data_IF_466978951365
#
_entry.id   IF_466978951365
#
_cell.length_a   1.000
_cell.length_b   1.000
_cell.length_c   1.000
_cell.angle_alpha   90.00
_cell.angle_beta   90.00
_cell.angle_gamma   90.00
#
_symmetry.space_group_name_H-M   'P 1'
#
loop_
_entity.id
_entity.type
_entity.pdbx_description
1 polymer ?
#
# COMPACT_ATOMS: atom_id res chain seq x y z
N UNK A 1 35.09 -18.02 -40.67
CA UNK A 1 34.82 -16.80 -41.83
C UNK A 1 36.17 -16.29 -41.85
N UNK A 2 36.77 -15.67 -42.99
CA UNK A 2 37.84 -15.34 -43.71
C UNK A 2 37.57 -13.53 -44.06
N UNK A 3 38.69 -12.49 -44.10
CA UNK A 3 38.22 -11.04 -44.92
C UNK A 3 38.33 -11.65 -46.25
N UNK A 4 36.65 -10.96 -46.99
CA UNK A 4 36.85 -11.38 -48.79
C UNK A 4 37.65 -10.57 -49.48
N UNK A 5 38.56 -9.65 -48.65
CA UNK A 5 39.26 -9.24 -49.63
C UNK A 5 40.93 -9.53 -49.70
N UNK A 6 41.54 -10.00 -47.96
CA UNK A 6 42.58 -10.02 -47.71
C UNK A 6 43.00 -11.55 -47.48
N UNK A 7 41.47 -12.04 -47.45
CA UNK A 7 41.89 -13.95 -46.56
C UNK A 7 42.27 -14.05 -45.63
N UNK A 8 42.85 -12.33 -44.66
CA UNK A 8 42.91 -12.75 -42.93
C UNK A 8 41.80 -13.92 -42.04
N UNK A 9 42.04 -14.51 -41.32
CA UNK A 9 41.88 -15.61 -40.12
C UNK A 9 41.79 -14.59 -38.78
N UNK A 10 40.65 -14.84 -38.06
CA UNK A 10 41.08 -14.54 -37.17
C UNK A 10 41.07 -13.07 -36.33
N UNK A 11 40.91 -11.65 -37.75
CA UNK A 11 40.65 -10.53 -37.21
C UNK A 11 38.97 -10.57 -36.81
N UNK A 12 38.73 -9.31 -36.51
CA UNK A 12 37.54 -9.05 -36.09
C UNK A 12 36.94 -7.89 -37.85
N UNK A 13 35.97 -9.10 -38.11
CA UNK A 13 35.12 -8.62 -39.50
C UNK A 13 33.43 -7.67 -39.12
N UNK A 14 33.77 -6.99 -39.79
CA UNK A 14 33.16 -5.96 -39.93
C UNK A 14 31.43 -6.44 -41.32
N UNK A 15 30.24 -6.01 -41.15
CA UNK A 15 29.82 -6.15 -42.04
C UNK A 15 29.23 -4.80 -43.51
N UNK A 16 30.05 -4.93 -44.66
CA UNK A 16 30.05 -3.45 -45.59
C UNK A 16 29.04 -3.80 -46.57
N UNK A 17 28.61 -2.66 -47.28
CA UNK A 17 27.86 -2.39 -48.09
C UNK A 17 28.73 -2.62 -49.35
N UNK A 18 29.40 -3.36 -50.21
CA UNK A 18 29.47 -3.58 -51.80
C UNK A 18 29.39 -3.61 -52.56
N UNK A 19 29.08 -3.60 -54.08
CA UNK A 19 28.14 -3.36 -55.12
C UNK A 19 27.79 -5.34 -55.62
N UNK A 20 28.68 -5.83 -54.96
CA UNK A 20 28.24 -7.60 -55.30
C UNK A 20 27.03 -7.85 -53.99
N UNK A 21 26.80 -7.20 -52.91
CA UNK A 21 25.98 -7.00 -51.92
C UNK A 21 26.91 -6.97 -50.54
N UNK A 22 26.22 -7.43 -49.19
CA UNK A 22 26.93 -7.51 -48.11
C UNK A 22 28.01 -8.17 -48.04
N UNK A 23 28.96 -7.81 -47.80
CA UNK A 23 30.28 -8.77 -47.49
C UNK A 23 30.86 -8.91 -46.23
N UNK A 24 31.58 -9.76 -45.84
CA UNK A 24 32.45 -9.84 -44.35
C UNK A 24 34.03 -8.94 -44.78
N UNK A 25 34.34 -8.27 -44.29
CA UNK A 25 35.60 -7.42 -44.57
C UNK A 25 36.48 -7.25 -43.21
N UNK A 26 37.70 -7.18 -42.86
CA UNK A 26 38.37 -6.90 -41.94
C UNK A 26 38.47 -5.02 -41.69
N UNK A 27 38.12 -4.60 -40.33
CA UNK A 27 38.71 -3.30 -39.80
C UNK A 27 39.59 -2.74 -41.05
N UNK A 28 40.78 -2.86 -41.41
CA UNK A 28 41.95 -2.20 -42.34
C UNK A 28 41.32 -2.05 -43.24
N UNK A 29 40.50 -3.46 -44.23
CA UNK A 29 39.93 -3.22 -45.63
C UNK A 29 38.99 -2.24 -45.58
N UNK A 30 38.41 -2.58 -44.66
CA UNK A 30 37.06 -1.51 -44.49
C UNK A 30 37.62 0.09 -44.55
N UNK A 31 38.66 0.52 -43.90
CA UNK A 31 39.11 1.61 -44.19
C UNK A 31 39.95 2.12 -44.87
N UNK A 32 40.70 1.26 -45.65
CA UNK A 32 41.33 1.55 -46.86
C UNK A 32 40.56 1.75 -47.95
N UNK A 33 39.54 1.29 -48.33
CA UNK A 33 39.00 1.12 -49.32
C UNK A 33 37.47 1.85 -48.84
N UNK A 34 37.28 2.78 -48.26
CA UNK A 34 36.55 3.63 -47.90
C UNK A 34 34.69 2.83 -47.56
N UNK A 35 34.93 1.93 -47.41
CA UNK A 35 33.87 1.32 -47.35
C UNK A 35 32.93 1.32 -46.18
N UNK A 36 31.26 1.35 -46.55
CA UNK A 36 30.13 2.07 -45.45
C UNK A 36 29.81 0.48 -44.78
N UNK A 37 30.74 0.62 -43.53
CA UNK A 37 30.26 -0.32 -42.37
C UNK A 37 28.91 -0.11 -41.88
N UNK A 38 27.98 -1.31 -41.74
CA UNK A 38 27.10 -1.55 -41.20
C UNK A 38 26.65 -2.05 -39.80
N UNK A 39 27.09 -0.30 -39.09
CA UNK A 39 26.93 -1.00 -37.48
C UNK A 39 25.38 -1.61 -37.23
N UNK A 40 25.56 -2.50 -36.71
CA UNK A 40 24.32 -3.57 -36.38
C UNK A 40 24.03 -2.61 -34.84
N UNK A 41 23.12 -1.96 -34.61
CA UNK A 41 22.47 -1.28 -33.68
C UNK A 41 21.90 -2.47 -32.90
N UNK A 42 22.93 -3.26 -32.15
CA UNK A 42 22.23 -4.11 -31.35
C UNK A 42 20.92 -3.71 -30.36
N UNK A 43 19.80 -4.27 -30.47
CA UNK A 43 18.64 -3.14 -29.29
C UNK A 43 18.97 -3.89 -28.05
N UNK A 44 20.13 -4.39 -27.76
CA UNK A 44 20.17 -4.01 -26.47
C UNK A 44 20.84 -2.46 -25.61
N UNK A 45 21.22 -1.67 -26.97
CA UNK A 45 21.41 -0.25 -26.80
C UNK A 45 20.30 0.87 -27.01
N UNK A 46 18.90 0.10 -27.30
CA UNK A 46 17.82 0.72 -27.21
C UNK A 46 17.62 1.04 -26.02
N UNK A 47 18.32 1.48 -24.97
CA UNK A 47 17.48 1.70 -23.52
C UNK A 47 16.25 2.36 -23.86
N UNK A 48 15.00 1.72 -23.70
CA UNK A 48 13.35 2.48 -23.80
C UNK A 48 13.27 3.67 -22.92
N UNK A 49 14.75 4.49 -22.55
CA UNK A 49 14.75 5.49 -21.66
C UNK A 49 13.84 6.62 -21.91
N UNK A 50 13.25 6.80 -23.30
CA UNK A 50 12.12 7.66 -22.95
C UNK A 50 10.76 6.68 -23.56
N UNK A 51 10.33 5.88 -22.41
CA UNK A 51 8.59 6.01 -22.95
C UNK A 51 8.38 7.21 -22.73
N UNK A 52 7.47 8.11 -24.16
CA UNK A 52 6.69 8.59 -24.07
C UNK A 52 5.89 8.66 -22.76
N UNK A 53 6.20 9.39 -21.70
CA UNK A 53 5.28 9.55 -20.37
C UNK A 53 4.37 10.28 -20.76
N UNK A 54 3.33 9.64 -21.13
CA UNK A 54 1.79 10.91 -21.27
C UNK A 54 1.46 11.80 -20.25
N UNK A 55 2.45 12.88 -20.79
CA UNK A 55 2.24 13.92 -19.55
C UNK A 55 0.64 13.72 -18.94
N UNK A 56 1.25 13.95 -17.75
CA UNK A 56 0.08 14.12 -16.38
C UNK A 56 -0.73 15.76 -16.92
N UNK A 57 -2.09 15.47 -16.67
CA UNK A 57 -2.79 16.86 -16.68
C UNK A 57 -1.70 18.12 -15.26
N UNK A 58 -1.05 17.34 -14.44
CA UNK A 58 -0.05 17.94 -13.38
C UNK A 58 0.79 18.86 -14.12
N UNK A 59 1.65 17.75 -14.86
CA UNK A 59 2.62 17.89 -15.65
C UNK A 59 2.48 19.25 -16.52
N UNK A 60 1.65 19.18 -17.30
CA UNK A 60 1.22 20.28 -18.15
C UNK A 60 0.25 21.50 -17.18
N UNK A 61 -0.02 21.77 -16.19
CA UNK A 61 -0.07 22.66 -15.33
C UNK A 61 1.23 23.22 -14.69
N UNK A 62 2.56 22.46 -14.20
CA UNK A 62 3.27 22.75 -13.86
C UNK A 62 4.37 23.38 -15.07
N UNK A 63 4.48 23.38 -16.18
CA UNK A 63 4.60 24.47 -17.80
C UNK A 63 3.87 25.06 -18.42
N UNK A 64 2.63 25.49 -18.11
CA UNK A 64 2.06 26.36 -17.75
C UNK A 64 2.56 27.56 -16.74
N UNK A 65 2.48 27.34 -15.70
CA UNK A 65 2.79 28.68 -14.34
C UNK A 65 4.78 28.60 -14.37
N UNK A 66 5.27 28.32 -15.07
CA UNK A 66 6.76 28.46 -15.35
C UNK A 66 7.57 27.43 -14.03
N UNK A 67 6.51 26.82 -12.98
CA UNK A 67 7.37 25.94 -11.93
C UNK A 67 7.78 24.69 -12.09
N UNK A 68 8.98 24.67 -12.01
CA UNK A 68 10.03 23.32 -12.66
C UNK A 68 9.92 22.49 -11.96
N UNK A 69 9.19 21.41 -12.40
CA UNK A 69 9.06 20.07 -11.51
C UNK A 69 10.29 19.08 -10.86
N UNK A 70 11.59 19.95 -11.78
CA UNK A 70 12.95 19.39 -10.65
C UNK A 70 13.04 19.87 -9.14
N UNK A 71 12.01 20.97 -9.13
CA UNK A 71 12.15 21.41 -7.79
C UNK A 71 11.19 21.04 -7.41
N UNK A 72 10.90 19.44 -7.09
CA UNK A 72 9.95 18.82 -6.32
C UNK A 72 9.26 19.48 -4.99
N UNK A 73 8.31 19.54 -5.03
CA UNK A 73 7.46 20.65 -4.08
C UNK A 73 8.72 20.87 -2.83
N UNK A 74 9.23 21.77 -2.13
CA UNK A 74 10.28 21.84 -1.95
C UNK A 74 10.02 21.69 -0.09
N UNK A 75 10.47 19.84 0.00
CA UNK A 75 9.46 19.44 0.90
C UNK A 75 10.39 20.04 2.10
N UNK A 76 9.23 20.87 3.04
CA UNK A 76 9.23 21.83 4.04
C UNK A 76 10.47 20.94 4.93
N UNK A 77 11.76 21.22 5.18
CA UNK A 77 12.41 21.03 6.16
C UNK A 77 12.07 20.21 7.50
N UNK A 78 10.68 20.97 7.75
CA UNK A 78 10.34 20.30 8.84
C UNK A 78 9.63 19.27 8.98
N UNK A 79 9.12 18.70 7.99
CA UNK A 79 8.34 17.36 7.49
C UNK A 79 9.92 16.06 7.82
N UNK A 80 10.78 16.43 7.11
CA UNK A 80 11.98 15.86 7.45
C UNK A 80 12.28 15.31 9.02
N UNK A 81 12.21 16.62 9.74
CA UNK A 81 12.54 16.43 11.04
C UNK A 81 11.46 15.55 11.97
N UNK A 82 10.11 16.09 11.60
CA UNK A 82 8.96 15.69 12.24
C UNK A 82 9.13 13.85 11.62
N UNK A 83 9.33 13.53 10.69
CA UNK A 83 9.37 11.65 10.67
C UNK A 83 10.78 11.56 11.61
N UNK A 84 11.55 12.00 11.97
CA UNK A 84 12.53 11.42 12.49
C UNK A 84 12.33 11.32 14.28
N UNK A 85 11.99 12.94 14.37
CA UNK A 85 10.81 12.33 15.65
C UNK A 85 10.34 11.52 16.22
N UNK A 86 9.50 11.16 14.74
CA UNK A 86 8.21 10.05 15.17
C UNK A 86 9.04 8.80 15.14
N UNK A 87 9.93 8.53 14.45
CA UNK A 87 10.69 7.17 14.38
C UNK A 87 11.62 7.16 15.68
N UNK A 88 12.17 8.28 16.47
CA UNK A 88 12.43 8.02 17.55
C UNK A 88 11.54 7.65 18.53
N UNK A 89 10.51 8.46 18.71
CA UNK A 89 9.40 8.04 19.35
C UNK A 89 8.78 6.47 19.81
N UNK A 90 8.50 6.43 18.20
CA UNK A 90 8.16 4.68 18.02
C UNK A 90 9.48 3.79 18.36
N UNK A 91 10.43 3.90 18.50
CA UNK A 91 11.85 3.04 19.42
C UNK A 91 11.51 3.05 20.61
N UNK A 92 11.47 4.41 21.43
CA UNK A 92 11.51 4.21 23.01
C UNK A 92 9.89 3.29 22.88
N UNK A 93 9.16 3.63 22.52
CA UNK A 93 7.75 2.96 22.94
C UNK A 93 7.78 1.30 22.50
N UNK A 94 8.72 0.83 22.01
CA UNK A 94 9.18 -0.67 21.80
C UNK A 94 9.91 -1.12 22.92
N UNK A 95 11.00 -0.36 22.89
CA UNK A 95 11.89 -0.39 24.48
C UNK A 95 11.24 -0.55 25.52
N UNK A 96 10.24 0.34 26.20
CA UNK A 96 9.45 0.24 26.96
C UNK A 96 8.67 -1.20 27.49
N UNK A 97 8.24 -1.62 26.09
CA UNK A 97 7.25 -2.73 26.46
C UNK A 97 8.08 -4.16 25.80
N UNK A 98 9.26 -4.38 25.78
CA UNK A 98 9.88 -5.14 25.64
C UNK A 98 10.13 -5.52 27.26
N UNK A 99 10.35 -4.87 28.27
CA UNK A 99 10.07 -4.73 29.42
C UNK A 99 8.97 -5.42 29.79
N UNK A 100 8.86 -6.94 29.99
CA UNK A 100 7.61 -8.02 30.31
C UNK A 100 6.38 -7.58 30.96
N UNK A 101 5.00 -7.38 29.85
CA UNK A 101 3.49 -6.53 29.85
C UNK A 101 3.48 -7.93 31.41
N UNK A 102 3.21 -7.05 32.49
CA UNK A 102 2.38 -7.63 33.02
C UNK A 102 1.10 -7.49 32.77
N UNK A 103 0.37 -8.73 33.45
CA UNK A 103 -0.51 -9.02 33.40
C UNK A 103 -1.54 -8.13 34.58
N UNK A 104 -2.42 -7.21 33.97
CA UNK A 104 -3.78 -6.59 35.08
C UNK A 104 -5.11 -7.09 35.01
N UNK A 105 -5.36 -7.85 36.23
CA UNK A 105 -6.67 -7.97 36.41
C UNK A 105 -7.58 -7.56 36.28
N UNK A 106 -7.77 -5.55 36.38
CA UNK A 106 -8.40 -4.98 35.74
C UNK A 106 -8.81 -4.93 34.50
N UNK A 107 -8.59 -5.21 33.59
CA UNK A 107 -9.15 -5.02 32.72
C UNK A 107 -10.14 -6.52 31.97
N UNK A 108 -10.74 -6.48 31.22
CA UNK A 108 -11.81 -7.02 30.68
C UNK A 108 -10.65 -8.29 29.54
N UNK A 109 -11.29 -9.26 29.90
CA UNK A 109 -10.67 -10.55 29.44
C UNK A 109 -10.78 -10.37 27.36
N UNK A 110 -9.69 -10.34 27.04
CA UNK A 110 -9.75 -10.14 25.19
C UNK A 110 -10.12 -9.12 25.19
N UNK A 111 -9.88 -7.69 26.16
CA UNK A 111 -9.78 -6.55 25.31
C UNK A 111 -9.55 -5.78 24.41
N UNK A 112 -8.16 -6.50 24.12
CA UNK A 112 -7.66 -6.38 22.53
C UNK A 112 -8.81 -6.17 21.45
N UNK A 113 -9.31 -7.33 22.01
CA UNK A 113 -10.58 -7.61 20.34
C UNK A 113 -11.48 -6.95 20.46
N UNK A 114 -11.82 -6.41 21.67
CA UNK A 114 -12.81 -5.15 21.70
C UNK A 114 -13.13 -3.90 21.01
N UNK A 115 -10.79 -3.72 21.53
CA UNK A 115 -10.77 -2.47 20.35
C UNK A 115 -10.71 -2.30 19.34
N UNK A 116 -10.00 -3.50 18.90
CA UNK A 116 -10.18 -3.74 17.19
C UNK A 116 -11.32 -3.92 16.32
N UNK A 117 -12.40 -4.41 17.39
CA UNK A 117 -13.87 -4.93 16.44
C UNK A 117 -14.64 -3.29 16.57
N UNK A 118 -14.53 -2.74 17.69
CA UNK A 118 -14.69 -1.24 18.16
C UNK A 118 -14.07 0.10 16.87
N UNK A 119 -12.96 -0.36 16.37
CA UNK A 119 -11.93 0.75 15.80
C UNK A 119 -12.73 0.13 13.73
N UNK A 120 -12.36 -1.19 13.90
CA UNK A 120 -13.13 -1.28 12.74
C UNK A 120 -14.26 -0.95 12.47
N UNK A 121 -15.40 -1.17 13.14
CA UNK A 121 -17.29 -0.89 13.20
C UNK A 121 -16.95 0.98 13.19
N UNK A 122 -16.19 1.58 13.24
CA UNK A 122 -15.90 3.05 13.02
C UNK A 122 -15.46 3.49 11.16
N UNK A 123 -14.36 2.05 11.03
CA UNK A 123 -13.58 2.24 9.66
C UNK A 123 -12.74 3.21 9.68
N UNK A 124 -12.26 3.55 10.86
CA UNK A 124 -11.06 4.19 10.96
C UNK A 124 -9.40 3.73 10.90
N UNK A 125 -8.49 3.55 10.30
CA UNK A 125 -7.46 3.69 10.36
C UNK A 125 -6.52 3.79 11.84
N UNK A 126 -5.21 3.11 11.81
CA UNK A 126 -4.60 3.46 13.19
C UNK A 126 -4.02 4.85 13.12
N UNK A 127 -3.50 5.41 12.19
CA UNK A 127 -3.20 6.64 12.20
C UNK A 127 -4.21 7.84 12.38
N UNK A 128 -5.25 6.78 11.45
CA UNK A 128 -6.49 8.58 12.16
C UNK A 128 -7.10 8.57 13.80
N UNK A 129 -7.03 7.20 14.12
CA UNK A 129 -7.01 6.92 15.86
C UNK A 129 -6.18 7.84 16.26
N UNK A 130 -5.10 7.12 16.15
CA UNK A 130 -3.22 7.53 16.72
C UNK A 130 -3.81 9.64 16.91
N UNK A 131 -3.59 10.07 15.65
CA UNK A 131 -4.10 11.39 15.33
C UNK A 131 -5.17 12.00 16.60
N UNK A 132 -5.80 11.51 16.55
CA UNK A 132 -7.44 11.83 17.34
C UNK A 132 -6.96 11.61 18.81
N UNK A 133 -6.84 10.54 19.39
CA UNK A 133 -6.21 10.11 20.65
C UNK A 133 -5.05 10.79 21.28
N UNK A 134 -4.72 11.74 20.40
CA UNK A 134 -3.05 12.09 20.60
C UNK A 134 -2.06 11.21 20.83
N UNK A 135 -1.86 10.29 20.65
CA UNK A 135 -0.56 8.78 20.71
C UNK A 135 -0.24 8.82 20.02
N UNK A 136 0.91 8.12 19.95
CA UNK A 136 2.06 7.23 18.68
C UNK A 136 0.85 5.97 18.27
N UNK A 137 1.17 5.64 16.83
CA UNK A 137 0.44 4.68 15.76
C UNK A 137 0.88 3.33 16.53
N UNK A 138 2.54 3.08 16.82
CA UNK A 138 2.41 2.13 17.51
C UNK A 138 1.84 1.65 18.91
N UNK A 139 1.32 2.53 20.04
CA UNK A 139 0.82 2.42 21.24
C UNK A 139 -0.58 1.64 20.92
N UNK A 140 -1.88 2.22 19.78
CA UNK A 140 -2.71 1.42 19.79
C UNK A 140 -2.69 0.39 19.24
N UNK A 141 -1.41 0.12 18.10
CA UNK A 141 -1.26 -1.37 17.47
C UNK A 141 -0.86 -2.11 18.49
N UNK A 142 -0.22 -2.09 19.43
CA UNK A 142 -0.01 -2.66 20.72
C UNK A 142 -1.04 -3.35 21.35
N UNK A 143 -2.03 -2.30 21.46
CA UNK A 143 -3.50 -2.40 22.56
C UNK A 143 -4.84 -2.86 21.50
N UNK A 144 -4.33 -3.25 20.08
CA UNK A 144 -4.88 -4.43 19.66
C UNK A 144 -4.08 -5.76 19.30
N UNK A 145 -2.87 -5.92 20.41
CA UNK A 145 -2.17 -7.13 20.38
C UNK A 145 -2.13 -7.49 21.76
N UNK A 146 -3.05 -6.83 22.52
CA UNK A 146 -3.02 -7.20 24.06
C UNK A 146 -1.80 -6.63 24.69
N UNK A 147 -1.08 -5.52 24.58
CA UNK A 147 0.08 -5.24 25.27
C UNK A 147 0.07 -3.88 25.35
N UNK A 148 -0.11 -3.48 26.43
CA UNK A 148 -0.30 -2.16 27.44
C UNK A 148 1.01 -1.67 28.05
N UNK A 149 1.13 -0.11 28.01
CA UNK A 149 2.61 0.09 28.51
C UNK A 149 2.06 0.77 29.91
N UNK A 150 2.65 -0.22 31.33
CA UNK A 150 2.08 0.08 32.77
C UNK A 150 2.51 1.15 33.56
N UNK A 151 3.26 2.54 32.86
CA UNK A 151 3.26 3.65 33.91
C UNK A 151 2.34 4.62 33.26
N UNK A 152 1.77 4.34 31.97
CA UNK A 152 0.69 5.70 31.49
C UNK A 152 -0.59 4.54 30.93
N UNK A 153 -0.74 3.61 31.89
CA UNK A 153 -2.01 2.50 30.94
C UNK A 153 -3.37 3.76 31.11
N UNK A 154 -3.34 3.96 32.58
CA UNK A 154 -5.00 4.55 32.63
C UNK A 154 -5.59 5.90 31.77
N UNK A 155 -4.37 6.50 31.53
CA UNK A 155 -4.86 7.77 31.05
C UNK A 155 -4.85 7.64 29.64
N UNK A 156 -4.26 6.03 29.13
CA UNK A 156 -4.55 5.86 27.73
C UNK A 156 -5.63 5.17 27.33
N UNK A 157 -5.92 4.32 28.31
CA UNK A 157 -6.79 3.95 28.67
C UNK A 157 -8.25 4.38 28.13
N UNK A 158 -8.84 5.41 29.23
CA UNK A 158 -9.64 6.44 28.88
C UNK A 158 -9.78 7.21 27.77
N UNK A 159 -8.69 7.69 26.71
CA UNK A 159 -8.71 8.07 25.60
C UNK A 159 -9.26 7.39 24.98
N UNK A 160 -8.99 5.78 24.57
CA UNK A 160 -9.45 4.70 23.95
C UNK A 160 -11.29 4.65 24.02
N UNK A 161 -11.24 4.39 25.38
CA UNK A 161 -12.77 4.18 25.93
C UNK A 161 -13.63 5.29 25.58
N UNK A 162 -12.73 6.96 25.90
CA UNK A 162 -14.43 7.79 25.35
C UNK A 162 -14.26 8.35 23.66
N UNK A 163 -12.91 7.86 23.57
CA UNK A 163 -12.84 8.14 21.84
C UNK A 163 -13.95 6.81 21.18
N UNK A 164 -13.52 5.64 21.09
CA UNK A 164 -14.45 4.78 20.81
C UNK A 164 -15.96 4.30 21.38
N UNK A 165 -16.46 4.91 22.40
CA UNK A 165 -17.47 4.67 22.82
C UNK A 165 -17.97 2.94 23.55
N UNK A 166 -16.82 2.49 24.20
CA UNK A 166 -16.45 1.18 24.46
C UNK A 166 -15.75 1.50 26.26
N UNK A 167 -16.44 0.29 27.05
CA UNK A 167 -15.66 0.15 28.56
C UNK A 167 -14.78 -0.99 28.59
N UNK A 168 -13.72 -0.93 28.36
CA UNK A 168 -12.65 -2.22 28.76
C UNK A 168 -12.04 -2.05 30.20
N UNK A 169 -12.22 -1.17 31.45
CA UNK A 169 -12.04 -2.03 32.70
C UNK A 169 -12.60 -2.61 32.71
N UNK A 170 -12.79 -3.38 33.59
CA UNK A 170 -13.75 -4.18 34.27
C UNK A 170 -14.14 -2.97 35.46
N UNK A 171 -15.15 -2.23 35.36
CA UNK A 171 -16.33 -2.04 36.58
C UNK A 171 -16.59 -3.16 37.62
N UNK A 172 -16.15 -2.97 38.82
CA UNK A 172 -17.02 -3.70 39.38
C UNK A 172 -17.92 -3.03 39.82
N UNK A 173 -19.11 -4.07 38.91
CA UNK A 173 -19.91 -3.09 39.19
C UNK A 173 -21.38 -3.38 40.58
N UNK A 174 -21.18 -2.31 40.88
CA UNK A 174 -22.43 -1.52 41.81
C UNK A 174 -23.49 -1.08 40.50
N UNK A 175 -24.01 -2.07 40.06
CA UNK A 175 -25.57 -2.95 39.08
C UNK A 175 -26.06 -1.50 38.02
N UNK A 176 -25.44 -0.18 38.14
CA UNK A 176 -26.66 0.86 37.44
C UNK A 176 -26.44 1.30 36.67
N UNK A 177 -25.74 1.21 35.17
CA UNK A 177 -24.86 1.43 34.27
C UNK A 177 -24.88 0.77 33.02
N UNK A 178 -25.54 0.09 32.87
CA UNK A 178 -26.24 -0.72 31.98
C UNK A 178 -27.55 -0.48 31.02
N UNK A 179 -27.86 1.00 31.48
CA UNK A 179 -29.28 1.65 30.33
C UNK A 179 -29.33 2.38 29.54
N UNK A 180 -27.97 2.96 29.31
CA UNK A 180 -27.49 4.05 28.48
C UNK A 180 -27.18 3.73 26.96
N UNK A 181 -27.02 2.78 26.62
CA UNK A 181 -26.51 2.38 24.67
C UNK A 181 -27.79 1.32 24.72
N UNK A 182 -29.09 1.81 24.93
CA UNK A 182 -30.43 1.47 24.52
C UNK A 182 -30.18 1.15 21.96
N UNK A 183 -29.30 1.18 22.29
CA UNK A 183 -29.33 0.26 20.72
C UNK A 183 -30.55 -0.67 20.64
N UNK A 184 -32.15 -0.52 20.89
CA UNK A 184 -32.75 -1.16 20.69
C UNK A 184 -32.67 -1.49 19.26
N UNK A 185 -31.66 -2.27 18.72
CA UNK A 185 -32.30 -3.49 17.81
C UNK A 185 -32.68 -4.57 18.20
N UNK A 186 -34.00 -4.10 17.67
CA UNK A 186 -35.02 -5.96 18.57
C UNK A 186 -34.03 -6.45 17.48
N UNK A 187 -33.19 -7.30 18.05
CA UNK A 187 -32.62 -8.42 17.75
C UNK A 187 -33.68 -9.54 18.37
N UNK A 188 -34.58 -10.24 17.06
CA UNK A 188 -35.92 -10.57 17.33
C UNK A 188 -35.09 -12.09 17.17
N UNK A 189 -35.05 -12.99 18.92
CA UNK A 189 -34.53 -13.27 19.35
C UNK A 189 -34.29 -14.89 18.54
N UNK A 190 -34.96 -15.10 17.71
CA UNK A 190 -35.46 -16.14 16.33
C UNK A 190 -36.09 -15.71 15.33
N UNK A 191 -35.07 -15.15 14.14
CA UNK A 191 -35.65 -14.80 12.89
C UNK A 191 -36.34 -16.28 12.34
N UNK A 192 -37.45 -16.42 12.96
CA UNK A 192 -38.41 -17.91 12.13
C UNK A 192 -38.49 -17.36 10.67
N UNK A 193 -37.62 -18.34 9.53
CA UNK A 193 -37.50 -17.93 8.01
C UNK A 193 -38.21 -18.83 7.62
N UNK A 194 -39.85 -18.04 7.65
CA UNK A 194 -41.11 -18.68 7.45
C UNK A 194 -40.47 -19.27 5.67
N UNK A 195 -40.22 -20.60 5.40
CA UNK A 195 -40.08 -21.17 4.05
C UNK A 195 -40.98 -21.15 2.92
N UNK A 196 -42.41 -20.20 3.15
CA UNK A 196 -42.95 -20.02 1.92
C UNK A 196 -42.46 -18.19 1.58
N UNK A 197 -41.96 -17.75 2.79
CA UNK A 197 -41.98 -16.48 2.26
C UNK A 197 -40.70 -16.49 1.53
N UNK A 198 -39.63 -17.12 1.83
CA UNK A 198 -38.18 -17.10 1.03
C UNK A 198 -38.70 -17.25 -0.23
N UNK A 199 -39.42 -18.58 -0.60
CA UNK A 199 -39.28 -18.95 -1.87
C UNK A 199 -40.35 -18.06 -2.94
N UNK A 200 -40.86 -16.74 -2.75
CA UNK A 200 -41.36 -15.87 -3.77
C UNK A 200 -40.95 -14.98 -3.60
N UNK A 201 -40.02 -14.72 -2.49
CA UNK A 201 -39.10 -13.23 -2.89
C UNK A 201 -38.43 -13.55 -4.24
N UNK A 202 -39.13 -12.19 -5.06
CA UNK A 202 -37.81 -12.02 -6.18
C UNK A 202 -37.55 -10.75 -6.36
N UNK A 203 -36.21 -11.14 -7.19
CA UNK A 203 -34.98 -9.84 -7.14
C UNK A 203 -35.40 -8.54 -6.82
N UNK A 204 -36.84 -8.28 -7.35
CA UNK A 204 -37.11 -6.78 -7.41
C UNK A 204 -37.94 -6.33 -6.12
N UNK A 205 -38.52 -7.16 -4.68
CA UNK A 205 -38.34 -7.38 -3.64
C UNK A 205 -37.53 -7.39 -2.80
N UNK A 206 -36.49 -7.77 -2.85
CA UNK A 206 -34.95 -7.94 -2.43
C UNK A 206 -34.34 -6.13 -2.74
N UNK A 207 -34.59 -5.30 -3.65
CA UNK A 207 -34.15 -3.85 -3.97
C UNK A 207 -34.85 -3.15 -3.43
N UNK A 208 -36.85 -3.37 -3.11
CA UNK A 208 -36.79 -2.52 -2.49
C UNK A 208 -36.78 -2.79 -0.97
N UNK A 209 -36.44 -3.60 -0.47
CA UNK A 209 -35.82 -4.36 0.72
C UNK A 209 -34.56 -3.62 1.63
N UNK A 210 -33.94 -2.99 0.28
CA UNK A 210 -32.87 -2.42 0.79
C UNK A 210 -32.93 -1.09 1.19
N UNK A 211 -33.62 -0.55 0.09
CA UNK A 211 -33.83 1.02 -0.27
C UNK A 211 -34.78 1.27 0.77
N UNK A 212 -35.78 0.51 1.31
CA UNK A 212 -36.45 0.71 2.60
C UNK A 212 -35.26 1.41 3.83
N UNK A 213 -34.58 -0.10 3.74
CA UNK A 213 -33.58 -0.09 5.07
C UNK A 213 -32.57 1.02 5.01
N UNK A 214 -31.84 1.47 4.28
CA UNK A 214 -31.24 2.64 3.98
C UNK A 214 -31.73 3.33 4.09
N UNK A 215 -32.66 3.88 3.59
CA UNK A 215 -33.86 5.31 4.09
C UNK A 215 -33.69 5.61 5.82
N UNK A 216 -34.13 4.26 6.26
CA UNK A 216 -34.35 4.16 7.25
C UNK A 216 -32.86 4.55 8.16
N UNK A 217 -32.10 4.28 8.07
CA UNK A 217 -30.61 4.53 8.54
C UNK A 217 -30.44 6.30 8.32
N UNK A 218 -30.32 6.58 7.10
CA UNK A 218 -29.73 7.76 6.57
C UNK A 218 -31.09 8.72 6.74
N UNK A 219 -32.01 8.33 6.84
CA UNK A 219 -33.14 9.80 7.24
C UNK A 219 -33.65 10.08 5.60
N UNK A 220 -34.98 10.65 5.52
CA UNK A 220 -35.70 10.78 4.40
C UNK A 220 -34.78 12.40 4.34
N UNK A 221 -33.65 12.08 3.51
CA UNK A 221 -33.08 12.75 2.16
C UNK A 221 -34.17 12.51 0.84
N UNK A 222 -34.73 13.65 0.63
CA UNK A 222 -35.41 13.68 -1.04
C UNK A 222 -33.72 13.36 -1.75
N UNK A 223 -33.59 12.07 -2.85
CA UNK A 223 -33.18 11.59 -3.57
C UNK A 223 -33.44 12.54 -4.94
N UNK A 224 -32.57 13.82 -5.64
CA UNK A 224 -32.65 13.70 -6.48
C UNK A 224 -33.22 13.09 -7.57
N UNK A 225 -34.18 13.06 -8.55
CA UNK A 225 -34.47 12.41 -9.30
C UNK A 225 -33.94 12.17 -10.88
N UNK A 226 -32.73 11.77 -10.18
CA UNK A 226 -31.48 11.66 -11.37
C UNK A 226 -32.39 10.07 -12.50
N UNK A 227 -32.38 11.04 -13.18
CA UNK A 227 -33.21 10.45 -14.65
C UNK A 227 -31.92 10.01 -14.87
N UNK A 228 -31.09 8.96 -15.18
CA UNK A 228 -30.62 7.91 -15.55
C UNK A 228 -30.54 7.67 -17.53
N UNK A 229 -30.24 8.63 -18.18
CA UNK A 229 -30.12 8.18 -19.83
C UNK A 229 -30.36 6.95 -19.42
N UNK A 230 -30.95 6.45 -20.08
CA UNK A 230 -30.81 4.73 -21.34
C UNK A 230 -29.35 5.00 -22.41
N UNK A 231 -28.58 4.63 -21.68
CA UNK A 231 -27.03 4.37 -22.62
C UNK A 231 -27.25 3.01 -23.39
N UNK A 232 -27.31 3.26 -24.43
CA UNK A 232 -27.03 1.94 -25.53
C UNK A 232 -26.04 1.54 -25.45
N UNK A 233 -26.51 0.23 -25.14
CA UNK A 233 -25.19 -0.71 -24.93
C UNK A 233 -24.33 -0.75 -26.46
N UNK A 234 -22.87 -0.70 -26.05
CA UNK A 234 -21.96 -1.10 -27.12
C UNK A 234 -22.26 -2.57 -27.73
N UNK A 235 -22.57 -3.23 -28.38
CA UNK A 235 -22.15 -4.34 -28.87
C UNK A 235 -20.77 -5.16 -28.49
N UNK A 236 -20.51 -5.89 -27.94
CA UNK A 236 -19.36 -6.26 -27.70
C UNK A 236 -18.50 -7.31 -28.96
N UNK A 237 -17.88 -6.76 -29.82
CA UNK A 237 -17.38 -7.37 -30.15
C UNK A 237 -16.23 -9.09 -29.70
N UNK A 238 -16.60 -10.27 -30.42
CA UNK A 238 -15.94 -11.48 -29.88
C UNK A 238 -14.27 -11.23 -29.94
N UNK A 239 -13.89 -11.26 -28.99
CA UNK A 239 -12.40 -11.10 -29.24
C UNK A 239 -11.89 -12.88 -28.49
N UNK A 240 -12.10 -14.23 -29.48
CA UNK A 240 -11.71 -14.99 -29.45
C UNK A 240 -9.96 -15.45 -28.34
N UNK A 241 -9.65 -14.89 -27.27
CA UNK A 241 -8.48 -15.44 -26.40
C UNK A 241 -8.34 -16.67 -26.39
N UNK A 242 -6.89 -17.10 -27.18
CA UNK A 242 -6.64 -19.01 -26.91
C UNK A 242 -6.47 -19.12 -25.13
N UNK A 243 -6.81 -20.25 -24.79
CA UNK A 243 -6.11 -20.75 -23.78
C UNK A 243 -4.46 -20.64 -24.00
N UNK A 244 -3.45 -20.57 -23.24
CA UNK A 244 -1.67 -21.00 -23.25
C UNK A 244 -1.93 -21.05 -21.48
N UNK A 245 -2.24 -22.41 -21.04
CA UNK A 245 -1.86 -22.71 -19.80
C UNK A 245 -0.01 -22.82 -19.98
N UNK A 246 0.48 -22.52 -19.05
CA UNK A 246 1.85 -22.76 -18.92
C UNK A 246 2.50 -22.46 -17.40
N UNK A 247 2.92 -23.08 -16.82
CA UNK A 247 3.61 -23.35 -15.73
C UNK A 247 3.69 -22.67 -14.27
N UNK A 248 3.53 -23.59 -13.33
CA UNK A 248 3.51 -23.30 -11.73
C UNK A 248 5.56 -23.39 -11.82
N UNK A 249 5.72 -22.34 -11.41
CA UNK A 249 7.23 -22.17 -10.90
C UNK A 249 7.50 -22.04 -9.44
N UNK A 250 8.02 -22.91 -8.94
CA UNK A 250 8.41 -22.88 -7.41
C UNK A 250 9.31 -21.85 -7.42
N UNK A 251 9.14 -21.27 -6.32
CA UNK A 251 9.39 -19.67 -5.78
C UNK A 251 10.00 -20.59 -4.63
N UNK A 252 11.58 -21.99 -4.90
CA UNK A 252 12.28 -21.98 -3.79
C UNK A 252 13.42 -20.50 -3.75
N UNK A 253 13.94 -19.69 -2.87
CA UNK A 253 15.07 -19.59 -2.30
C UNK A 253 15.33 -18.60 -1.04
N UNK A 254 15.33 -19.32 0.08
CA UNK A 254 15.24 -18.08 1.16
C UNK A 254 17.31 -17.82 1.37
N UNK A 255 17.12 -16.32 1.27
CA UNK A 255 18.45 -16.43 1.07
C UNK A 255 18.56 -15.48 3.00
N UNK A 256 19.28 -16.57 3.42
CA UNK A 256 19.80 -16.28 5.01
C UNK A 256 20.75 -15.26 4.84
N UNK A 257 19.77 -13.86 5.09
CA UNK A 257 20.67 -12.15 5.77
C UNK A 257 21.36 -13.07 6.83
N UNK A 258 22.41 -13.29 7.19
CA UNK A 258 23.00 -13.42 8.28
C UNK A 258 23.46 -11.92 8.80
N UNK A 259 22.65 -11.46 9.86
CA UNK A 259 22.51 -10.00 10.86
C UNK A 259 24.14 -10.28 11.07
N UNK A 260 25.14 -10.11 10.74
CA UNK A 260 26.43 -9.49 11.14
C UNK A 260 26.77 -8.55 11.94
N UNK A 261 25.47 -7.77 12.13
CA UNK A 261 26.10 -6.21 13.00
C UNK A 261 26.99 -6.55 13.64
N UNK A 262 28.37 -6.18 13.77
CA UNK A 262 29.19 -5.99 14.22
C UNK A 262 29.15 -4.47 14.48
N UNK A 263 28.84 -4.64 16.24
CA UNK A 263 29.00 -3.57 16.94
C UNK A 263 30.10 -2.34 16.38
N UNK A 264 29.44 -1.03 16.01
CA UNK A 264 29.96 -0.30 15.67
C UNK A 264 30.88 0.42 17.06
N UNK A 265 32.36 0.62 17.03
CA UNK A 265 33.77 1.02 17.93
C UNK A 265 32.58 2.53 18.15
N UNK A 266 32.92 2.58 19.84
CA UNK A 266 32.87 3.84 20.52
C UNK A 266 33.37 5.25 19.22
N UNK A 267 34.93 4.53 19.02
CA UNK A 267 35.46 5.53 18.02
C UNK A 267 35.07 5.71 16.65
N UNK A 268 34.38 5.30 16.13
CA UNK A 268 33.61 5.64 15.13
C UNK A 268 32.35 6.12 15.45
N UNK A 269 31.23 6.12 16.59
CA UNK A 269 30.64 7.01 16.98
C UNK A 269 31.32 8.37 16.94
N UNK A 270 32.33 8.68 18.05
CA UNK A 270 33.02 9.78 18.23
C UNK A 270 33.61 10.29 16.67
N UNK A 271 34.18 9.80 15.63
CA UNK A 271 34.44 10.50 14.64
C UNK A 271 33.18 11.14 13.90
N UNK A 272 31.87 10.46 14.00
CA UNK A 272 30.82 10.94 13.52
C UNK A 272 30.19 12.43 14.11
N UNK A 273 30.19 12.06 15.49
CA UNK A 273 29.86 12.90 16.27
C UNK A 273 30.79 14.18 16.50
N UNK A 274 32.04 14.29 16.47
CA UNK A 274 32.94 15.04 16.43
C UNK A 274 34.13 15.65 15.33
N UNK A 275 33.75 15.29 14.32
CA UNK A 275 34.70 15.36 13.56
C UNK A 275 36.24 15.60 12.92
N UNK A 276 36.41 14.53 14.16
CA UNK A 276 38.17 14.47 14.04
C UNK A 276 38.84 13.83 13.55
#
# INVERSE_FOLDING_TARGET
MECFKCNAFGVKLIEVISGEGIIMVCEKCASEYDMPAINKIFPSSFSPEFPEKKQTVYDRLALISGVSLKDGPRENPSKEQEFELKKIVDKNYAKIISAKPAKRDDLIDNFHWVIMRARRAKHITHAQMAKAISEPEPAIKMAEKGILPQKACDRFIDKIENYLGIQILKRQNNSDFSSKFDLKQEFVENPSFDPIITKNLTINDLRELKIKKEQAILGKKEAPLGVYPKGTRPQSTELRGKEQADSKKEIKEKRDYSDDKGDISQEEIDRIIFGK
#
